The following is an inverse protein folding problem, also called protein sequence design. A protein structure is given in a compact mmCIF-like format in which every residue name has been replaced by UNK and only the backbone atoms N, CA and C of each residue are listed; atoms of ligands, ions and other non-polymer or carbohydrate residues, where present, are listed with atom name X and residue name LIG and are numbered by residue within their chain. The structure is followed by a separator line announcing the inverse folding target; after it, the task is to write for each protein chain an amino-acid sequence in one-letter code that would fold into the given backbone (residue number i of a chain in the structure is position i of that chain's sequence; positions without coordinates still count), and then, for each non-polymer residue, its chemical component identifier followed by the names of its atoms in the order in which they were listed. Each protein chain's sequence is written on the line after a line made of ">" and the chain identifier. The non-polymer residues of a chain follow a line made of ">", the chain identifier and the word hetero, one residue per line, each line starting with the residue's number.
data_IF_443954507985
#
_entry.id   IF_443954507985
#
_cell.length_a   1.000
_cell.length_b   1.000
_cell.length_c   1.000
_cell.angle_alpha   90.00
_cell.angle_beta   90.00
_cell.angle_gamma   90.00
#
_symmetry.space_group_name_H-M   'P 1'
#
loop_
_entity.id
_entity.type
_entity.pdbx_description
1 polymer ?
#
# COMPACT_ATOMS: atom_id res chain seq x y z
N UNK A 1 -29.43 53.31 -25.32
CA UNK A 1 -27.71 53.34 -24.88
C UNK A 1 -27.16 51.89 -25.63
N UNK A 2 -28.09 51.16 -26.44
CA UNK A 2 -27.53 49.64 -26.87
C UNK A 2 -27.00 49.45 -28.31
N UNK A 3 -25.91 50.32 -28.48
CA UNK A 3 -25.53 50.73 -30.17
C UNK A 3 -23.74 50.56 -30.04
N UNK A 4 -23.56 49.93 -29.14
CA UNK A 4 -21.84 49.94 -29.19
C UNK A 4 -21.47 48.32 -28.95
N UNK A 5 -22.18 47.78 -29.57
CA UNK A 5 -21.99 45.86 -29.41
C UNK A 5 -21.12 45.75 -30.42
N UNK A 6 -20.26 46.32 -30.82
CA UNK A 6 -19.51 45.47 -32.97
C UNK A 6 -18.51 45.77 -33.21
N UNK A 7 -17.41 45.98 -32.29
CA UNK A 7 -16.38 46.11 -33.35
C UNK A 7 -14.92 45.89 -32.69
N UNK A 8 -14.83 44.79 -31.83
CA UNK A 8 -14.40 44.23 -31.15
C UNK A 8 -14.00 42.73 -30.95
N UNK A 9 -15.12 42.53 -31.50
CA UNK A 9 -15.73 40.84 -31.91
C UNK A 9 -15.10 40.12 -32.95
N UNK A 10 -14.33 40.45 -33.93
CA UNK A 10 -13.15 39.87 -34.70
C UNK A 10 -11.93 39.53 -34.55
N UNK A 11 -11.16 39.73 -33.41
CA UNK A 11 -9.94 39.73 -33.02
C UNK A 11 -10.00 38.47 -31.68
N UNK A 12 -11.57 37.60 -31.41
CA UNK A 12 -11.67 36.96 -30.49
C UNK A 12 -11.37 35.54 -31.30
N UNK A 13 -10.91 34.95 -32.71
CA UNK A 13 -10.30 33.62 -33.24
C UNK A 13 -8.80 33.68 -33.82
N UNK A 14 -7.82 33.35 -32.96
CA UNK A 14 -6.37 33.01 -33.56
C UNK A 14 -5.42 33.41 -32.33
N UNK A 15 -5.02 32.37 -32.00
CA UNK A 15 -3.74 31.96 -30.88
C UNK A 15 -3.46 32.49 -29.41
N UNK A 16 -3.76 31.71 -28.66
CA UNK A 16 -3.09 30.81 -27.51
C UNK A 16 -3.45 29.75 -26.73
N UNK A 17 -3.02 28.63 -26.46
CA UNK A 17 -2.98 27.37 -26.03
C UNK A 17 -2.90 27.57 -24.42
N UNK A 18 -3.79 27.04 -23.63
CA UNK A 18 -3.82 26.76 -22.18
C UNK A 18 -3.27 28.45 -21.59
N UNK A 19 -4.37 28.78 -21.46
CA UNK A 19 -4.88 29.97 -20.06
C UNK A 19 -6.44 29.28 -19.59
N UNK A 20 -5.97 28.33 -18.58
CA UNK A 20 -6.97 28.34 -17.78
C UNK A 20 -8.11 29.39 -17.45
N UNK A 21 -9.24 30.01 -17.86
CA UNK A 21 -10.15 31.03 -17.61
C UNK A 21 -10.46 30.82 -16.07
N UNK A 22 -10.03 31.44 -14.98
CA UNK A 22 -10.33 31.52 -13.61
C UNK A 22 -11.23 32.63 -13.84
N UNK A 23 -12.20 32.20 -13.57
CA UNK A 23 -13.77 33.14 -13.43
C UNK A 23 -13.25 34.12 -11.74
N UNK A 24 -13.86 34.97 -11.95
CA UNK A 24 -13.73 35.93 -11.30
C UNK A 24 -14.22 36.07 -9.71
N UNK A 25 -13.49 35.02 -9.00
CA UNK A 25 -13.72 34.85 -7.57
C UNK A 25 -12.73 33.33 -6.96
N UNK A 26 -12.23 32.64 -7.63
CA UNK A 26 -11.56 31.46 -6.91
C UNK A 26 -10.01 31.91 -6.91
N UNK A 27 -9.37 32.26 -5.75
CA UNK A 27 -7.97 32.62 -5.63
C UNK A 27 -7.36 30.62 -6.10
N UNK A 28 -6.25 30.68 -6.86
CA UNK A 28 -5.60 29.10 -7.34
C UNK A 28 -5.01 28.31 -5.64
N UNK A 29 -5.24 29.35 -4.64
CA UNK A 29 -5.12 28.38 -3.36
C UNK A 29 -5.95 27.20 -2.93
N UNK A 30 -6.95 27.77 -3.34
CA UNK A 30 -7.98 26.70 -2.73
C UNK A 30 -8.78 25.38 -4.08
N UNK A 31 -7.45 24.55 -4.72
CA UNK A 31 -7.83 23.45 -5.63
C UNK A 31 -8.51 22.37 -4.48
N UNK A 32 -9.35 22.06 -4.47
CA UNK A 32 -10.10 20.80 -4.31
C UNK A 32 -10.19 19.47 -5.14
N UNK A 33 -8.77 18.87 -5.04
CA UNK A 33 -8.67 17.52 -6.12
C UNK A 33 -9.63 16.90 -6.39
N UNK A 34 -10.66 16.61 -5.12
CA UNK A 34 -12.10 15.84 -4.87
C UNK A 34 -13.11 16.30 -4.89
N UNK A 35 -13.30 17.53 -5.58
CA UNK A 35 -14.65 18.24 -5.76
C UNK A 35 -14.63 17.90 -7.58
N UNK A 36 -13.43 17.69 -8.45
CA UNK A 36 -13.79 17.79 -9.76
C UNK A 36 -13.60 16.03 -9.99
N UNK A 37 -13.63 15.37 -9.68
CA UNK A 37 -13.50 13.52 -9.48
C UNK A 37 -14.50 13.24 -10.28
N UNK A 38 -14.68 12.78 -11.54
CA UNK A 38 -15.62 11.81 -12.29
C UNK A 38 -15.26 10.23 -12.32
N UNK A 39 -15.81 9.83 -11.01
CA UNK A 39 -15.44 8.17 -11.19
C UNK A 39 -16.45 7.31 -11.95
N UNK A 40 -16.35 6.50 -12.32
CA UNK A 40 -17.58 5.77 -13.24
C UNK A 40 -17.85 4.65 -12.12
N UNK A 41 -17.28 4.19 -10.98
CA UNK A 41 -17.58 3.59 -10.21
C UNK A 41 -16.51 3.44 -9.37
N UNK A 42 -17.40 4.15 -8.41
CA UNK A 42 -16.45 4.40 -6.57
C UNK A 42 -16.22 3.20 -5.64
N UNK A 43 -15.18 2.85 -5.16
CA UNK A 43 -14.97 1.83 -4.28
C UNK A 43 -15.68 1.85 -3.03
N UNK A 44 -16.03 0.84 -2.14
CA UNK A 44 -16.87 0.92 -0.80
C UNK A 44 -15.83 0.70 0.14
N UNK A 45 -16.03 0.93 1.22
CA UNK A 45 -15.15 0.63 2.38
C UNK A 45 -14.40 -0.02 2.41
N UNK A 46 -14.94 -1.29 2.72
CA UNK A 46 -14.80 -2.62 2.22
C UNK A 46 -13.88 -3.10 1.34
N UNK A 47 -14.63 -2.76 0.54
CA UNK A 47 -13.79 -3.26 -0.89
C UNK A 47 -12.45 -2.39 -0.87
N UNK A 48 -12.01 -1.11 -0.99
CA UNK A 48 -10.90 -0.58 -0.44
C UNK A 48 -10.15 -0.64 0.41
N UNK A 49 -10.51 -1.29 1.34
CA UNK A 49 -9.78 -2.14 2.23
C UNK A 49 -9.42 -3.56 2.08
N UNK A 50 -10.26 -4.13 1.14
CA UNK A 50 -9.69 -5.58 0.61
C UNK A 50 -8.43 -5.65 -0.08
N UNK A 51 -8.59 -4.36 -1.59
CA UNK A 51 -7.50 -3.66 -2.00
C UNK A 51 -5.94 -3.53 -1.19
N UNK A 52 -6.44 -3.25 -0.37
CA UNK A 52 -5.24 -2.58 0.44
C UNK A 52 -4.68 -3.97 1.41
N UNK A 53 -5.16 -4.64 1.73
CA UNK A 53 -4.79 -5.98 2.20
C UNK A 53 -3.87 -6.81 1.13
N UNK A 54 -4.92 -7.14 0.05
CA UNK A 54 -4.38 -7.54 -1.20
C UNK A 54 -2.74 -7.40 -1.46
N UNK A 55 -2.69 -5.74 -1.32
CA UNK A 55 -1.67 -4.61 -2.24
C UNK A 55 -0.79 -5.14 -1.32
N UNK A 56 -0.76 -5.45 0.20
CA UNK A 56 0.25 -5.36 1.19
C UNK A 56 0.76 -6.72 1.65
N UNK A 57 -0.30 -7.72 1.44
CA UNK A 57 -0.52 -9.36 1.79
C UNK A 57 0.44 -9.82 0.78
N UNK A 58 1.29 -9.31 0.05
CA UNK A 58 1.83 -10.08 -1.17
C UNK A 58 3.15 -11.04 -0.85
N UNK A 59 3.85 -10.61 -1.35
CA UNK A 59 6.01 -12.05 -1.14
C UNK A 59 6.53 -11.55 -0.06
N UNK A 60 6.46 -10.02 0.73
CA UNK A 60 6.46 -9.77 1.97
C UNK A 60 6.34 -10.31 3.04
N UNK A 61 4.88 -11.01 2.97
CA UNK A 61 4.31 -11.46 4.00
C UNK A 61 4.95 -12.80 4.45
N UNK A 62 5.11 -13.29 2.93
CA UNK A 62 6.07 -15.12 3.30
C UNK A 62 7.59 -15.15 4.23
N UNK A 63 7.58 -13.94 3.79
CA UNK A 63 9.48 -13.67 4.30
C UNK A 63 9.43 -13.14 5.98
N UNK A 64 7.99 -13.03 6.30
CA UNK A 64 8.11 -12.50 7.90
C UNK A 64 8.57 -13.49 8.56
N UNK A 65 8.60 -14.79 8.99
CA UNK A 65 9.39 -15.34 9.58
C UNK A 65 10.35 -15.49 9.46
N UNK A 66 11.45 -15.53 8.37
CA UNK A 66 13.07 -15.16 8.41
C UNK A 66 13.26 -13.75 9.03
N UNK A 67 12.23 -12.94 9.11
CA UNK A 67 12.63 -11.44 9.33
C UNK A 67 12.67 -11.68 11.11
N UNK A 68 11.67 -12.67 11.66
CA UNK A 68 11.91 -12.88 13.08
C UNK A 68 12.60 -13.84 13.85
N UNK A 69 13.24 -14.67 12.95
CA UNK A 69 14.45 -15.61 12.58
C UNK A 69 15.99 -14.82 12.79
N UNK A 70 16.41 -13.91 12.14
CA UNK A 70 17.11 -13.06 12.70
C UNK A 70 16.98 -11.88 13.77
N UNK A 71 16.07 -11.62 14.06
CA UNK A 71 15.74 -10.27 15.10
C UNK A 71 15.39 -11.42 16.53
N UNK A 72 14.99 -12.16 16.54
CA UNK A 72 14.16 -13.09 17.62
C UNK A 72 12.79 -12.68 18.07
N UNK A 73 12.32 -13.16 18.68
CA UNK A 73 10.35 -12.85 18.93
C UNK A 73 10.09 -11.75 19.48
N UNK A 74 10.73 -11.65 20.59
CA UNK A 74 10.64 -10.51 21.37
C UNK A 74 10.75 -9.21 20.88
N UNK A 75 11.80 -8.90 20.43
CA UNK A 75 12.49 -7.63 19.65
C UNK A 75 12.38 -7.80 18.43
N UNK A 76 12.01 -8.77 17.44
CA UNK A 76 10.99 -9.10 16.32
C UNK A 76 9.67 -8.47 16.48
N UNK A 77 8.66 -8.75 17.42
CA UNK A 77 7.79 -8.21 17.87
C UNK A 77 7.74 -6.58 17.88
N UNK A 78 8.27 -6.13 18.85
CA UNK A 78 8.55 -4.69 19.18
C UNK A 78 9.15 -3.91 17.68
N UNK A 79 10.04 -4.32 17.78
CA UNK A 79 10.52 -3.91 15.62
C UNK A 79 9.82 -3.84 14.84
N UNK A 80 8.77 -5.07 14.37
CA UNK A 80 7.70 -4.73 13.80
C UNK A 80 6.21 -3.82 13.99
N UNK A 81 6.05 -3.53 15.11
CA UNK A 81 5.19 -2.27 15.22
C UNK A 81 5.71 -1.52 15.39
N UNK A 82 7.15 -0.87 15.78
CA UNK A 82 7.16 0.44 15.71
C UNK A 82 7.94 0.59 14.05
N UNK A 83 8.10 -0.04 13.67
CA UNK A 83 8.47 0.24 12.18
C UNK A 83 7.20 0.38 11.58
N UNK A 84 6.12 -0.30 11.74
CA UNK A 84 4.55 -0.44 11.00
C UNK A 84 4.17 0.93 11.68
N UNK A 85 4.35 1.62 12.67
CA UNK A 85 3.84 2.77 13.00
C UNK A 85 4.82 3.84 12.61
N UNK A 86 5.90 3.81 12.49
CA UNK A 86 6.79 4.28 11.70
C UNK A 86 6.47 4.72 9.91
N UNK A 87 6.13 3.62 9.89
CA UNK A 87 5.49 3.48 7.92
C UNK A 87 4.28 4.16 8.01
N UNK A 88 3.34 3.99 8.66
CA UNK A 88 1.92 4.66 9.04
C UNK A 88 2.05 5.81 8.71
N UNK A 89 3.03 6.51 9.94
CA UNK A 89 3.06 8.27 10.07
C UNK A 89 3.84 8.56 9.07
N UNK A 90 4.35 8.10 8.26
CA UNK A 90 5.30 8.47 6.78
C UNK A 90 4.57 8.75 5.98
N UNK A 91 3.38 7.76 5.65
CA UNK A 91 2.51 7.99 4.80
C UNK A 91 1.40 8.82 4.80
N UNK A 92 0.74 8.73 6.13
CA UNK A 92 0.09 9.69 6.70
C UNK A 92 0.69 11.09 6.13
N UNK A 93 1.88 11.49 6.65
CA UNK A 93 2.52 12.81 6.66
C UNK A 93 2.69 13.35 5.13
N UNK A 94 3.27 12.01 4.01
CA UNK A 94 3.07 12.15 2.76
C UNK A 94 2.06 12.97 1.85
N UNK A 95 0.68 11.94 2.44
CA UNK A 95 -0.96 12.54 2.11
C UNK A 95 -0.95 13.81 2.07
N UNK A 96 -0.67 14.21 3.51
CA UNK A 96 -1.26 15.63 4.05
C UNK A 96 -0.27 16.73 3.94
N UNK A 97 1.13 16.01 3.39
CA UNK A 97 1.91 17.40 2.32
C UNK A 97 1.52 17.57 1.46
N UNK A 98 1.32 15.97 0.55
CA UNK A 98 1.07 15.96 -0.95
C UNK A 98 -0.44 17.44 -1.39
N UNK A 99 -1.02 17.15 -0.41
CA UNK A 99 -2.26 18.17 -0.35
C UNK A 99 -1.87 20.15 -0.16
N UNK A 100 -0.67 20.04 0.73
CA UNK A 100 -0.19 21.19 1.37
C UNK A 100 0.94 22.02 0.52
N UNK A 101 1.47 21.57 -0.31
CA UNK A 101 2.96 22.18 -1.59
C UNK A 101 2.88 21.65 -3.12
N UNK A 102 3.17 22.80 -3.88
CA UNK A 102 3.23 22.23 -4.98
C UNK A 102 4.56 22.12 -5.23
N UNK A 103 5.68 23.07 -5.16
CA UNK A 103 7.10 22.84 -5.56
C UNK A 103 8.27 21.84 -5.65
N UNK A 104 8.04 20.50 -5.13
CA UNK A 104 8.67 19.66 -4.90
C UNK A 104 8.54 18.38 -5.55
N UNK A 105 7.11 18.19 -5.99
CA UNK A 105 5.95 17.01 -6.47
C UNK A 105 6.35 16.90 -8.08
N UNK A 106 6.56 18.03 -8.85
CA UNK A 106 6.68 18.02 -9.96
C UNK A 106 8.24 17.16 -10.73
N UNK A 107 9.18 16.76 -9.86
CA UNK A 107 10.36 16.14 -10.59
C UNK A 107 10.33 14.51 -9.85
N UNK A 108 9.68 14.55 -8.74
CA UNK A 108 9.21 13.26 -8.15
C UNK A 108 8.35 12.32 -9.42
N UNK A 109 7.24 13.10 -9.78
CA UNK A 109 6.14 12.83 -10.86
C UNK A 109 7.21 12.47 -12.05
N UNK A 110 7.95 13.09 -12.34
CA UNK A 110 8.65 13.00 -13.66
C UNK A 110 9.84 11.58 -14.00
N UNK A 111 10.37 11.19 -12.24
CA UNK A 111 10.82 10.43 -12.12
C UNK A 111 9.89 8.83 -12.09
N UNK A 112 9.37 8.63 -11.43
CA UNK A 112 8.29 8.16 -11.43
C UNK A 112 7.25 7.82 -12.30
N UNK A 113 6.79 8.74 -13.17
CA UNK A 113 5.79 8.25 -14.09
C UNK A 113 6.06 6.94 -15.26
N UNK A 114 7.32 7.00 -15.76
CA UNK A 114 7.60 6.72 -16.97
C UNK A 114 7.51 5.14 -16.39
N UNK A 115 8.24 4.59 -15.22
CA UNK A 115 7.47 2.83 -14.70
C UNK A 115 6.08 3.16 -14.43
N UNK A 116 5.42 4.10 -14.22
CA UNK A 116 3.90 4.08 -13.75
C UNK A 116 2.93 4.30 -14.90
N UNK A 117 3.27 4.63 -16.41
CA UNK A 117 2.71 4.99 -17.62
C UNK A 117 3.02 3.32 -18.40
N UNK A 118 4.42 2.75 -17.67
CA UNK A 118 4.35 1.87 -18.17
C UNK A 118 3.15 0.24 -17.65
N UNK A 119 3.13 0.53 -16.47
CA UNK A 119 2.29 -0.25 -15.65
C UNK A 119 0.81 0.26 -16.42
N UNK A 120 0.13 1.34 -16.20
CA UNK A 120 -1.14 1.94 -16.85
C UNK A 120 -1.31 2.04 -18.24
N UNK A 121 -0.38 1.19 -18.90
CA UNK A 121 -0.57 1.09 -20.35
C UNK A 121 -1.62 -0.26 -20.69
N UNK A 122 -2.34 -0.79 -19.86
CA UNK A 122 -3.17 -1.92 -19.46
C UNK A 122 -4.59 -1.27 -19.40
N UNK A 123 -4.97 -1.05 -20.80
CA UNK A 123 -5.75 -0.03 -21.30
C UNK A 123 -7.78 -0.49 -20.88
N UNK A 124 -7.90 -1.73 -20.68
CA UNK A 124 -9.48 -2.00 -20.68
C UNK A 124 -9.32 -2.80 -19.13
N UNK A 125 -9.65 -2.02 -18.55
CA UNK A 125 -9.82 -2.85 -16.13
C UNK A 125 -11.55 -3.73 -16.82
N UNK A 126 -12.06 -3.94 -17.71
CA UNK A 126 -12.85 -4.73 -17.98
C UNK A 126 -12.86 -6.15 -17.35
N UNK A 127 -11.36 -6.68 -17.59
CA UNK A 127 -11.35 -8.09 -17.26
C UNK A 127 -10.69 -7.94 -16.20
N UNK A 128 -10.31 -6.67 -15.29
CA UNK A 128 -10.08 -6.88 -14.22
C UNK A 128 -10.77 -7.20 -12.93
N UNK A 129 -12.10 -6.60 -13.24
CA UNK A 129 -13.10 -7.16 -12.54
C UNK A 129 -13.20 -8.45 -12.17
N UNK A 130 -13.44 -9.31 -13.35
CA UNK A 130 -13.75 -10.83 -12.51
C UNK A 130 -12.19 -11.44 -12.36
N UNK A 131 -11.40 -10.85 -12.35
CA UNK A 131 -9.59 -10.88 -12.18
C UNK A 131 -9.25 -10.63 -10.61
N UNK A 132 -10.22 -9.80 -10.15
CA UNK A 132 -9.97 -9.32 -9.03
C UNK A 132 -10.52 -9.77 -7.87
N UNK A 133 -11.93 -10.58 -7.96
CA UNK A 133 -12.75 -11.55 -7.29
C UNK A 133 -12.00 -12.92 -7.37
N UNK A 134 -11.39 -13.19 -8.47
CA UNK A 134 -11.09 -14.47 -8.35
C UNK A 134 -9.48 -14.15 -7.42
N UNK A 135 -8.71 -13.14 -7.43
CA UNK A 135 -7.53 -12.85 -6.70
C UNK A 135 -8.36 -12.44 -5.51
N UNK A 136 -9.29 -11.95 -4.67
CA UNK A 136 -9.63 -12.27 -3.22
C UNK A 136 -9.77 -13.35 -2.47
N UNK A 137 -10.34 -14.44 -3.73
CA UNK A 137 -10.42 -15.48 -3.15
C UNK A 137 -8.83 -16.52 -3.10
N UNK A 138 -7.72 -16.32 -3.78
CA UNK A 138 -7.09 -17.21 -4.00
C UNK A 138 -5.93 -16.22 -3.01
N UNK A 139 -6.10 -14.89 -2.87
CA UNK A 139 -5.54 -14.13 -1.53
C UNK A 139 -6.09 -15.20 -0.16
N UNK A 140 -7.38 -15.10 0.29
CA UNK A 140 -8.10 -15.41 1.11
C UNK A 140 -7.55 -17.29 1.43
N UNK A 141 -7.82 -18.07 0.38
CA UNK A 141 -7.14 -18.90 0.58
C UNK A 141 -5.41 -19.43 0.96
N UNK A 142 -4.66 -18.80 -0.44
CA UNK A 142 -3.46 -18.63 0.31
C UNK A 142 -2.99 -18.63 1.30
N UNK A 143 -3.87 -16.95 2.46
CA UNK A 143 -3.59 -16.84 3.80
C UNK A 143 -3.88 -18.11 4.77
N UNK A 144 -5.46 -18.80 4.29
CA UNK A 144 -5.85 -19.86 4.89
C UNK A 144 -4.70 -21.06 5.40
N UNK A 145 -4.31 -21.26 3.55
CA UNK A 145 -3.18 -22.52 3.80
C UNK A 145 -1.94 -22.31 4.23
N UNK A 146 -1.51 -21.07 4.76
CA UNK A 146 -0.32 -20.88 5.31
C UNK A 146 -0.44 -21.01 6.69
N UNK A 147 -1.45 -20.43 7.11
CA UNK A 147 -2.19 -20.40 8.65
C UNK A 147 -1.97 -21.99 9.32
N UNK A 148 -3.37 -22.86 8.45
CA UNK A 148 -3.31 -24.50 8.19
C UNK A 148 -1.70 -24.90 8.54
N UNK A 149 -1.02 -24.62 7.62
CA UNK A 149 0.68 -25.99 7.82
C UNK A 149 1.16 -24.86 8.62
N UNK A 150 1.08 -23.83 9.31
CA UNK A 150 1.70 -23.31 10.44
C UNK A 150 1.19 -23.54 11.99
N UNK A 151 -0.01 -24.36 11.81
CA UNK A 151 -0.59 -24.24 12.85
C UNK A 151 -0.91 -25.98 13.32
N UNK A 152 -0.19 -26.91 12.12
CA UNK A 152 -0.60 -28.36 12.07
C UNK A 152 0.37 -29.19 12.86
N UNK A 153 1.63 -28.27 13.06
CA UNK A 153 2.98 -29.38 13.57
C UNK A 153 3.19 -28.40 14.77
N UNK A 154 3.35 -29.65 16.27
CA UNK A 154 3.84 -28.98 17.66
C UNK A 154 4.74 -27.78 17.15
N UNK A 155 4.42 -26.65 18.06
CA UNK A 155 5.69 -25.49 18.00
C UNK A 155 6.96 -25.98 18.86
N UNK A 156 8.30 -25.73 18.07
CA UNK A 156 9.62 -26.43 18.72
C UNK A 156 10.24 -25.08 19.49
N UNK A 157 9.59 -24.66 20.82
CA UNK A 157 9.79 -23.39 21.65
C UNK A 157 11.08 -24.04 22.65
N UNK A 158 12.13 -23.04 22.03
CA UNK A 158 13.13 -23.25 23.03
C UNK A 158 13.42 -21.84 23.20
N UNK A 159 14.64 -21.19 24.56
CA UNK A 159 14.54 -20.33 25.35
C UNK A 159 15.68 -19.03 23.75
N UNK A 160 16.29 -19.98 22.74
CA UNK A 160 17.14 -19.43 22.13
C UNK A 160 16.26 -18.54 21.11
N UNK A 161 15.25 -19.11 20.83
CA UNK A 161 14.67 -18.25 19.93
C UNK A 161 13.57 -16.73 20.41
N UNK A 162 14.09 -16.93 21.66
CA UNK A 162 14.27 -15.34 22.11
C UNK A 162 15.11 -14.32 22.23
N UNK A 163 16.30 -14.80 21.87
CA UNK A 163 17.42 -14.16 21.72
C UNK A 163 17.73 -13.58 20.67
N UNK A 164 18.63 -12.00 20.55
CA UNK A 164 18.81 -11.40 19.36
C UNK A 164 20.20 -12.58 18.95
N UNK A 165 19.93 -12.55 17.45
CA UNK A 165 20.91 -13.41 16.94
C UNK A 165 22.69 -12.63 16.61
N UNK A 166 22.34 -11.39 15.91
CA UNK A 166 23.58 -10.25 16.34
C UNK A 166 22.84 -8.96 16.14
N UNK A 167 23.62 -7.57 15.91
CA UNK A 167 23.84 -6.42 15.18
C UNK A 167 23.37 -6.39 14.01
N UNK A 168 24.06 -7.72 13.26
CA UNK A 168 24.22 -6.94 11.64
C UNK A 168 23.05 -7.91 10.98
N UNK A 169 21.85 -8.38 11.69
CA UNK A 169 20.77 -9.08 11.19
C UNK A 169 19.33 -8.61 11.61
N UNK A 170 19.63 -6.71 12.18
CA UNK A 170 18.83 -5.69 12.52
C UNK A 170 19.09 -4.77 11.13
N UNK A 171 19.79 -4.58 10.48
CA UNK A 171 19.65 -3.64 8.81
C UNK A 171 18.51 -4.94 8.00
N UNK A 172 18.75 -6.17 8.02
CA UNK A 172 18.01 -7.29 7.01
C UNK A 172 16.71 -7.11 7.52
N UNK A 173 16.37 -7.13 9.02
CA UNK A 173 15.50 -7.81 9.45
C UNK A 173 14.51 -5.98 9.12
N UNK A 174 14.90 -4.91 9.04
CA UNK A 174 14.46 -3.37 8.73
C UNK A 174 13.97 -3.86 7.32
N UNK A 175 15.17 -3.90 6.64
CA UNK A 175 14.59 -4.71 4.74
C UNK A 175 13.70 -5.33 4.90
N UNK A 176 13.73 -6.18 5.21
CA UNK A 176 12.51 -7.45 5.18
C UNK A 176 11.26 -6.59 5.87
N UNK A 177 11.02 -5.92 6.92
CA UNK A 177 9.90 -5.58 7.55
C UNK A 177 9.11 -4.20 6.33
N UNK A 178 10.13 -3.63 6.26
CA UNK A 178 9.80 -1.99 5.51
C UNK A 178 9.32 -2.76 3.56
N UNK A 179 10.24 -3.65 3.34
CA UNK A 179 9.70 -4.15 2.03
C UNK A 179 8.10 -5.05 1.90
N UNK A 180 8.21 -5.49 3.44
CA UNK A 180 6.61 -5.79 3.04
C UNK A 180 5.52 -4.64 3.65
N UNK A 181 5.80 -3.78 4.55
CA UNK A 181 4.98 -2.74 4.69
C UNK A 181 4.90 -1.75 3.31
N UNK A 182 5.18 -1.76 2.15
CA UNK A 182 5.20 -1.17 1.21
C UNK A 182 3.85 -1.16 0.27
N UNK A 183 3.27 -0.49 0.12
CA UNK A 183 2.10 -0.37 -0.37
C UNK A 183 2.01 1.45 -1.36
N UNK A 184 2.62 2.21 -1.15
CA UNK A 184 2.70 3.55 -1.47
C UNK A 184 1.57 3.93 -2.71
N UNK A 185 2.26 3.32 -3.93
CA UNK A 185 1.85 3.32 -5.21
C UNK A 185 0.14 3.39 -5.24
N UNK A 186 -0.66 2.10 -4.06
CA UNK A 186 -1.90 1.39 -4.81
C UNK A 186 -2.59 2.27 -3.60
N UNK A 187 -1.97 3.38 -2.56
CA UNK A 187 -2.57 4.00 -1.68
C UNK A 187 -2.93 5.29 -1.91
N UNK A 188 -2.56 6.41 -2.80
CA UNK A 188 -2.75 7.18 -3.49
C UNK A 188 -4.26 6.64 -4.77
N UNK A 189 -4.19 5.37 -5.30
CA UNK A 189 -4.91 5.00 -6.29
C UNK A 189 -6.47 4.64 -5.96
N UNK A 190 -6.24 4.15 -4.22
CA UNK A 190 -6.93 3.41 -3.50
C UNK A 190 -7.65 4.69 -3.33
N UNK A 191 -7.20 6.31 -2.32
CA UNK A 191 -8.07 7.30 -2.13
C UNK A 191 -8.61 7.48 -3.05
N UNK A 192 -8.56 8.10 -4.57
CA UNK A 192 -8.65 8.80 -4.97
C UNK A 192 -10.23 7.74 -5.59
N UNK A 193 -10.22 7.05 -5.80
CA UNK A 193 -11.39 5.68 -6.41
C UNK A 193 -12.36 5.20 -5.16
N UNK A 194 -11.98 5.65 -3.97
CA UNK A 194 -13.21 5.58 -3.16
C UNK A 194 -13.82 6.81 -2.65
N UNK A 195 -15.18 6.13 -2.45
CA UNK A 195 -16.41 6.68 -2.48
C UNK A 195 -16.61 8.31 -1.71
N UNK A 196 -15.62 8.33 -0.01
CA UNK A 196 -15.36 9.35 0.98
C UNK A 196 -13.67 8.99 0.67
N UNK A 197 -13.23 10.16 0.15
CA UNK A 197 -11.68 9.81 1.04
C UNK A 197 -11.16 10.52 1.58
N UNK A 198 -11.87 11.38 2.52
CA UNK A 198 -11.72 12.08 3.53
C UNK A 198 -11.72 10.96 4.85
N UNK A 199 -12.51 9.99 4.82
CA UNK A 199 -12.33 8.83 5.53
C UNK A 199 -11.01 8.04 5.31
N UNK A 200 -10.25 8.22 4.24
CA UNK A 200 -9.14 7.51 4.13
C UNK A 200 -8.17 7.89 5.31
N UNK A 201 -7.78 8.37 5.59
CA UNK A 201 -6.63 9.31 6.30
C UNK A 201 -7.23 9.19 7.47
N UNK A 202 -6.18 9.74 9.06
CA UNK A 202 -6.76 9.28 9.77
C UNK A 202 -6.18 8.37 11.13
N UNK A 203 -6.37 8.76 12.88
CA UNK A 203 -5.98 8.10 13.17
C UNK A 203 -7.11 6.70 12.89
N UNK A 204 -8.27 6.51 12.90
CA UNK A 204 -9.53 5.48 12.45
C UNK A 204 -9.75 6.01 11.21
N UNK A 205 -8.38 6.48 10.08
CA UNK A 205 -9.15 6.13 9.23
C UNK A 205 -8.99 4.53 8.49
N UNK A 206 -9.56 4.46 7.29
CA UNK A 206 -9.60 3.31 6.35
C UNK A 206 -7.77 2.88 6.63
N UNK A 207 -6.94 3.86 5.83
CA UNK A 207 -5.75 3.35 6.12
C UNK A 207 -5.03 3.07 7.07
N UNK A 208 -5.47 3.79 8.27
CA UNK A 208 -4.71 3.10 9.79
C UNK A 208 -4.94 1.81 9.87
N UNK A 209 -6.38 1.68 10.32
CA UNK A 209 -7.18 0.10 10.57
C UNK A 209 -6.57 -0.61 9.69
N UNK A 210 -6.84 -0.53 8.02
CA UNK A 210 -5.99 -1.76 7.28
C UNK A 210 -4.22 -1.90 7.79
N UNK A 211 -3.22 -0.90 8.03
CA UNK A 211 -2.32 -0.92 8.41
C UNK A 211 -2.03 -1.47 9.73
N UNK A 212 -2.99 -1.69 10.95
CA UNK A 212 -3.12 -2.47 11.87
C UNK A 212 -3.18 -4.06 12.01
N UNK A 213 -4.30 -3.91 11.41
CA UNK A 213 -4.70 -5.23 10.09
C UNK A 213 -3.40 -6.01 9.75
N UNK A 214 -3.10 -5.68 8.89
CA UNK A 214 -1.62 -6.15 7.89
C UNK A 214 -0.89 -6.43 9.06
N UNK A 215 -0.14 -5.47 10.35
CA UNK A 215 0.88 -5.50 10.81
C UNK A 215 0.68 -6.73 11.92
N UNK A 216 -0.66 -6.63 12.34
CA UNK A 216 -0.81 -7.69 13.26
C UNK A 216 -0.97 -9.56 12.34
N UNK A 217 -1.50 -9.40 11.27
CA UNK A 217 -1.58 -10.81 10.52
C UNK A 217 0.16 -11.13 10.55
N UNK A 218 1.02 -10.10 9.91
CA UNK A 218 3.43 -10.07 9.86
C UNK A 218 3.45 -10.58 11.26
N UNK A 219 3.31 -9.91 12.25
CA UNK A 219 3.08 -10.36 13.35
C UNK A 219 3.34 -12.06 14.22
N UNK A 220 1.91 -12.40 13.53
CA UNK A 220 1.02 -13.18 13.93
C UNK A 220 1.80 -14.87 12.97
N UNK A 221 2.04 -14.15 11.88
CA UNK A 221 2.56 -15.51 10.62
C UNK A 221 4.32 -15.08 11.11
N UNK A 222 5.04 -14.18 11.47
CA UNK A 222 6.44 -13.76 11.83
C UNK A 222 6.91 -15.10 12.70
N UNK A 223 5.86 -14.50 13.95
CA UNK A 223 5.74 -15.54 15.50
C UNK A 223 5.79 -17.38 14.55
N UNK A 224 4.88 -17.35 14.63
CA UNK A 224 4.37 -18.54 14.38
C UNK A 224 5.36 -19.21 13.18
N UNK A 225 5.71 -18.74 12.31
CA UNK A 225 6.80 -19.12 11.31
C UNK A 225 7.66 -19.35 11.72
N UNK A 226 8.43 -18.92 12.80
CA UNK A 226 9.89 -19.10 13.32
C UNK A 226 9.65 -19.68 14.46
N UNK A 227 8.55 -20.29 14.95
CA UNK A 227 8.69 -21.09 16.24
C UNK A 227 8.25 -22.82 15.59
N UNK A 228 7.77 -22.47 14.10
CA UNK A 228 7.84 -23.92 13.50
C UNK A 228 9.23 -24.19 12.38
N UNK A 229 9.82 -23.53 12.19
CA UNK A 229 11.01 -23.56 11.06
C UNK A 229 12.18 -23.37 12.42
N UNK A 230 12.28 -22.73 13.20
CA UNK A 230 13.31 -22.00 13.92
C UNK A 230 14.54 -21.90 12.94
N UNK A 231 15.83 -22.27 13.20
CA UNK A 231 16.71 -21.96 12.29
C UNK A 231 17.08 -22.49 10.75
N UNK A 232 15.93 -23.13 10.52
CA UNK A 232 16.34 -23.91 9.07
C UNK A 232 14.87 -22.78 8.17
N UNK A 233 14.61 -21.50 8.59
CA UNK A 233 13.20 -21.17 8.10
C UNK A 233 14.11 -20.27 6.95
N UNK A 234 13.87 -20.53 5.40
CA UNK A 234 14.22 -20.20 4.48
C UNK A 234 13.99 -18.67 4.32
N UNK A 235 14.26 -18.21 3.41
CA UNK A 235 14.03 -16.49 2.83
C UNK A 235 12.54 -16.43 2.67
N UNK A 236 11.88 -17.29 2.32
CA UNK A 236 10.25 -17.41 2.03
C UNK A 236 9.73 -18.57 2.53
N UNK A 237 8.29 -18.58 3.61
CA UNK A 237 8.15 -19.66 4.37
C UNK A 237 7.35 -20.61 3.17
N UNK A 238 7.17 -20.81 1.79
CA UNK A 238 7.17 -21.47 0.89
C UNK A 238 8.26 -22.10 0.59
N UNK A 239 9.15 -21.99 0.64
CA UNK A 239 10.61 -22.98 0.62
C UNK A 239 10.69 -24.12 1.19
N UNK A 240 9.77 -23.42 2.81
CA UNK A 240 10.11 -24.41 3.65
C UNK A 240 9.05 -25.81 3.79
N UNK A 241 8.34 -25.61 2.89
CA UNK A 241 7.35 -26.75 2.02
C UNK A 241 8.13 -28.25 1.67
N UNK A 242 7.45 -29.16 2.22
CA UNK A 242 8.39 -30.40 1.44
C UNK A 242 8.35 -30.29 -0.35
N UNK A 243 9.20 -30.00 -0.34
CA UNK A 243 9.68 -30.00 -1.82
C UNK A 243 9.59 -31.52 -2.80
N UNK A 244 9.91 -32.55 -1.98
CA UNK A 244 10.37 -33.87 -2.24
C UNK A 244 9.64 -34.75 -1.73
N UNK A 245 8.48 -34.64 -1.62
CA UNK A 245 7.35 -36.00 -1.64
C UNK A 245 6.67 -36.17 -3.12
N UNK A 246 7.49 -36.91 -4.03
CA UNK A 246 6.70 -37.41 -5.44
C UNK A 246 6.00 -38.98 -4.53
N UNK A 247 4.80 -38.72 -4.80
CA UNK A 247 4.14 -40.14 -4.38
C UNK A 247 4.02 -41.02 -6.12
#
# INVERSE_FOLDING_TARGET
>A
MAQQLRSGKSDLEVLAPCSFIILPGESEEDFDPHAHREIPKPTTYSETMMHMLKGCLGAGLLAMPNAFKRMGILYGTIGMISIGLFATYCIQVLILEYYGHFITVRWLIVYTYPPLLLLSLIKDLKLLTPFSTLSNFCVMLGLYLVFFYLIEDEPIIDDSKFEIKGLEEIPVFIGITLFALEAVGVILALEYNMERPRDFTGICGLFSISMFIIIGIYVVLGICGYLKYGDECEGSITLNLPQNQKY
#
